data_IF_065960117819
#
_entry.id   IF_065960117819
#
_cell.length_a   1.000
_cell.length_b   1.000
_cell.length_c   1.000
_cell.angle_alpha   90.00
_cell.angle_beta   90.00
_cell.angle_gamma   90.00
#
_symmetry.space_group_name_H-M   'P 1'
#
loop_
_entity.id
_entity.type
_entity.pdbx_description
1 polymer ?
#
# COMPACT_ATOMS: atom_id res chain seq x y z
N UNK A 1 11.13 -5.53 -20.19
CA UNK A 1 9.71 -4.61 -19.99
C UNK A 1 8.94 -5.38 -18.59
N UNK A 2 8.21 -4.65 -17.78
CA UNK A 2 7.82 -4.91 -16.82
C UNK A 2 6.32 -4.59 -17.36
N UNK A 3 5.13 -5.11 -16.63
CA UNK A 3 3.88 -4.56 -16.89
C UNK A 3 3.17 -5.04 -15.52
N UNK A 4 2.95 -3.26 -14.94
CA UNK A 4 2.40 -3.60 -13.87
C UNK A 4 2.65 -1.98 -13.20
N UNK A 5 1.71 -1.81 -12.34
CA UNK A 5 1.52 -0.70 -11.17
C UNK A 5 1.52 -0.82 -9.52
N UNK A 6 1.75 -1.68 -9.57
CA UNK A 6 1.92 -2.03 -7.69
C UNK A 6 3.46 -2.32 -7.33
N UNK A 7 3.68 -2.31 -6.10
CA UNK A 7 5.00 -2.54 -5.32
C UNK A 7 5.73 -3.56 -6.35
N UNK A 8 5.25 -4.76 -6.64
CA UNK A 8 5.71 -5.99 -7.72
C UNK A 8 6.56 -5.35 -8.60
N UNK A 9 5.55 -4.57 -9.14
CA UNK A 9 6.05 -3.99 -10.71
C UNK A 9 7.80 -3.35 -10.44
N UNK A 10 7.56 -2.75 -9.43
CA UNK A 10 8.80 -1.63 -8.19
C UNK A 10 9.76 -2.51 -8.78
N UNK A 11 9.52 -3.59 -7.53
CA UNK A 11 10.67 -4.51 -7.42
C UNK A 11 11.41 -5.22 -8.41
N UNK A 12 10.39 -5.58 -9.29
CA UNK A 12 11.02 -6.33 -10.57
C UNK A 12 11.87 -5.75 -11.78
N UNK A 13 11.20 -4.02 -11.74
CA UNK A 13 11.80 -3.16 -12.50
C UNK A 13 13.53 -2.80 -11.73
N UNK A 14 13.65 -2.53 -10.89
CA UNK A 14 14.83 -2.50 -9.59
C UNK A 14 15.75 -3.55 -9.78
N UNK A 15 15.24 -4.23 -9.71
CA UNK A 15 15.84 -5.73 -9.50
C UNK A 15 16.56 -5.68 -10.76
N UNK A 16 15.57 -6.08 -12.14
CA UNK A 16 16.37 -6.00 -12.98
C UNK A 16 17.70 -5.31 -13.37
N UNK A 17 17.09 -3.93 -13.58
CA UNK A 17 18.82 -2.92 -14.02
C UNK A 17 19.87 -3.65 -12.68
N UNK A 18 19.48 -3.54 -11.25
CA UNK A 18 20.48 -4.11 -10.62
C UNK A 18 21.42 -5.49 -10.88
N UNK A 19 20.69 -6.20 -11.64
CA UNK A 19 21.47 -7.18 -12.64
C UNK A 19 21.71 -6.87 -13.50
N UNK A 20 22.03 -5.68 -14.17
CA UNK A 20 22.25 -5.23 -15.20
C UNK A 20 21.90 -5.20 -16.71
N UNK A 21 20.32 -5.28 -16.76
CA UNK A 21 19.49 -4.63 -17.88
C UNK A 21 20.03 -3.76 -18.14
N UNK A 22 20.19 -3.54 -19.54
CA UNK A 22 20.58 -1.92 -20.27
C UNK A 22 19.71 -1.30 -20.46
N UNK A 23 18.23 -1.62 -20.31
CA UNK A 23 16.70 -0.90 -19.77
C UNK A 23 15.60 -1.34 -19.72
N UNK A 24 15.13 -0.39 -18.71
CA UNK A 24 14.01 -1.55 -17.69
C UNK A 24 12.80 -0.14 -18.24
N UNK A 25 11.54 -0.82 -18.98
CA UNK A 25 10.13 -0.09 -19.43
C UNK A 25 8.97 -0.95 -18.35
N UNK A 26 8.27 0.05 -17.46
CA UNK A 26 7.05 -0.41 -16.88
C UNK A 26 6.30 0.47 -17.61
N UNK A 27 5.28 -0.51 -18.34
CA UNK A 27 4.17 0.03 -18.34
C UNK A 27 2.69 -0.93 -17.15
N UNK A 28 2.20 0.68 -17.27
CA UNK A 28 0.78 0.72 -16.37
C UNK A 28 -0.21 1.09 -17.24
N UNK A 29 -1.71 0.48 -16.97
CA UNK A 29 -2.72 0.82 -17.51
C UNK A 29 -3.14 1.77 -17.25
N UNK A 30 -3.02 2.44 -15.98
CA UNK A 30 -3.68 3.10 -15.88
C UNK A 30 -2.91 4.85 -15.68
N UNK A 31 -3.39 5.61 -15.12
CA UNK A 31 -2.95 7.33 -14.65
C UNK A 31 -1.94 6.50 -13.41
N UNK A 32 -0.87 8.29 -13.01
CA UNK A 32 -0.07 7.80 -12.14
C UNK A 32 -0.74 8.22 -10.62
N UNK A 33 -1.87 8.97 -10.78
CA UNK A 33 -2.28 8.80 -9.87
C UNK A 33 -3.47 7.30 -9.12
N UNK A 34 -3.07 6.46 -9.89
CA UNK A 34 -3.72 5.28 -9.43
C UNK A 34 -2.90 3.81 -9.34
N UNK A 35 -1.33 4.58 -8.88
CA UNK A 35 -0.51 3.57 -8.57
C UNK A 35 -0.75 3.57 -7.46
N UNK A 36 -0.81 2.01 -6.52
CA UNK A 36 -1.46 1.59 -5.44
C UNK A 36 0.27 1.18 -4.68
N UNK A 37 1.29 2.21 -4.60
CA UNK A 37 2.56 2.33 -3.97
C UNK A 37 2.35 3.34 -2.93
N UNK A 38 3.59 3.37 -2.03
CA UNK A 38 4.31 4.17 -1.20
C UNK A 38 4.74 5.80 -2.33
N UNK A 39 4.87 7.02 -1.79
CA UNK A 39 4.99 8.01 -2.00
C UNK A 39 6.83 7.48 -1.96
N UNK A 40 7.39 8.04 -3.00
CA UNK A 40 8.94 7.48 -3.37
C UNK A 40 9.31 6.44 -4.25
N UNK A 41 8.31 5.48 -4.60
CA UNK A 41 9.11 4.76 -5.25
C UNK A 41 9.17 4.43 -6.44
N UNK A 42 8.03 5.48 -7.15
CA UNK A 42 8.45 5.51 -8.75
C UNK A 42 9.30 6.49 -8.49
N UNK A 43 9.97 7.56 -7.55
CA UNK A 43 10.76 8.10 -7.58
C UNK A 43 12.33 7.41 -7.68
N UNK A 44 12.22 6.30 -6.94
CA UNK A 44 13.63 5.27 -6.66
C UNK A 44 13.30 4.83 -7.89
N UNK A 45 13.03 4.35 -8.78
CA UNK A 45 12.68 3.53 -10.07
C UNK A 45 13.67 4.45 -10.63
N UNK A 46 13.07 5.57 -11.09
CA UNK A 46 13.24 7.01 -11.98
C UNK A 46 14.63 7.21 -11.70
N UNK A 47 15.22 7.33 -10.57
CA UNK A 47 16.48 7.00 -10.09
C UNK A 47 17.44 6.25 -10.37
N UNK A 48 17.04 5.08 -10.52
CA UNK A 48 17.89 3.44 -11.15
C UNK A 48 17.94 4.03 -12.18
N UNK A 49 17.46 4.55 -13.15
CA UNK A 49 17.46 5.04 -14.61
C UNK A 49 15.75 3.99 -14.97
N UNK A 50 15.06 3.59 -14.50
CA UNK A 50 13.84 2.90 -14.99
C UNK A 50 12.67 3.70 -15.63
N UNK A 51 11.83 3.49 -16.70
CA UNK A 51 11.12 4.31 -17.03
C UNK A 51 9.59 3.38 -16.88
N UNK A 52 8.68 4.87 -16.14
CA UNK A 52 7.32 4.24 -15.83
C UNK A 52 6.47 4.90 -17.20
N UNK A 53 5.36 4.11 -17.66
CA UNK A 53 4.92 4.43 -18.97
C UNK A 53 3.29 4.45 -18.57
N UNK A 54 2.81 4.98 -18.50
CA UNK A 54 1.12 4.85 -18.43
C UNK A 54 -0.10 5.19 -18.91
N UNK A 55 -0.88 4.49 -19.07
CA UNK A 55 -1.89 4.58 -19.86
C UNK A 55 -1.45 3.77 -21.44
N UNK A 56 -0.99 2.64 -20.85
CA UNK A 56 -0.56 1.13 -21.74
C UNK A 56 -0.91 0.30 -21.00
N UNK A 57 -1.45 -1.09 -22.12
CA UNK A 57 -1.80 -1.96 -21.95
C UNK A 57 -0.89 -2.83 -22.94
N UNK A 58 -0.48 -4.19 -22.88
CA UNK A 58 -0.51 -5.27 -23.43
C UNK A 58 -1.23 -5.80 -24.21
N UNK A 59 -1.00 -5.58 -25.53
CA UNK A 59 -2.14 -6.67 -26.53
C UNK A 59 -1.47 -7.58 -27.34
N UNK A 60 -0.20 -7.73 -27.39
CA UNK A 60 0.08 -9.35 -28.13
C UNK A 60 1.46 -9.05 -28.18
N UNK A 61 2.00 -10.45 -28.02
CA UNK A 61 3.55 -11.01 -28.09
C UNK A 61 3.90 -10.81 -29.68
N UNK A 62 4.78 -10.42 -29.92
CA UNK A 62 5.48 -10.83 -31.17
C UNK A 62 6.72 -11.84 -31.01
N UNK A 63 6.77 -13.00 -31.92
CA UNK A 63 7.77 -13.82 -32.15
C UNK A 63 8.41 -13.85 -33.26
N UNK A 64 9.82 -14.04 -33.19
CA UNK A 64 10.60 -14.52 -34.40
C UNK A 64 11.11 -15.80 -34.25
N UNK A 65 11.30 -16.73 -34.77
CA UNK A 65 11.41 -17.99 -34.60
C UNK A 65 11.59 -18.65 -33.59
N UNK A 66 10.24 -18.41 -33.03
CA UNK A 66 10.35 -19.03 -31.46
C UNK A 66 10.77 -18.20 -30.09
N UNK A 67 11.54 -16.78 -30.38
CA UNK A 67 12.50 -15.66 -29.99
C UNK A 67 11.36 -14.54 -29.79
N UNK A 68 11.16 -14.12 -28.47
CA UNK A 68 10.55 -12.55 -27.83
C UNK A 68 11.05 -11.92 -28.93
N UNK A 69 10.73 -11.16 -29.85
CA UNK A 69 11.21 -9.49 -30.84
C UNK A 69 10.45 -8.37 -30.10
N UNK A 70 8.95 -8.44 -30.08
CA UNK A 70 8.45 -6.68 -29.91
C UNK A 70 7.17 -7.45 -29.08
N UNK A 71 6.86 -6.64 -28.05
CA UNK A 71 5.87 -6.22 -27.74
C UNK A 71 4.61 -5.66 -27.86
N UNK A 72 3.37 -6.06 -28.45
CA UNK A 72 2.57 -4.71 -28.78
C UNK A 72 1.26 -4.13 -27.60
N UNK A 73 1.29 -3.02 -27.71
CA UNK A 73 0.69 -2.37 -26.84
C UNK A 73 -0.69 -1.54 -27.36
N UNK A 74 -1.36 -1.29 -26.54
CA UNK A 74 -2.56 -0.49 -27.15
C UNK A 74 -2.71 0.52 -25.66
N UNK A 75 -2.89 1.96 -26.38
CA UNK A 75 -2.96 3.12 -25.13
C UNK A 75 -4.25 2.83 -24.48
N UNK A 76 -4.92 3.51 -23.77
CA UNK A 76 -5.80 3.33 -22.82
C UNK A 76 -6.27 4.81 -21.72
N UNK A 77 -7.18 4.80 -21.75
CA UNK A 77 -7.79 6.15 -21.31
C UNK A 77 -9.32 5.78 -20.02
N UNK A 78 -9.28 6.12 -19.49
CA UNK A 78 -10.37 6.03 -18.19
C UNK A 78 -11.61 6.84 -18.50
N UNK A 79 -12.59 6.19 -18.76
CA UNK A 79 -13.89 6.73 -18.93
C UNK A 79 -14.44 6.03 -17.78
N UNK A 80 -15.05 7.13 -16.72
CA UNK A 80 -15.70 7.30 -15.39
C UNK A 80 -14.76 5.96 -14.85
N UNK A 81 -15.20 4.80 -13.98
CA UNK A 81 -14.19 3.80 -13.75
C UNK A 81 -14.20 3.00 -14.37
N UNK A 82 -14.43 3.08 -15.86
CA UNK A 82 -14.36 2.02 -16.70
C UNK A 82 -12.66 2.21 -17.50
N UNK A 83 -11.79 1.59 -17.39
CA UNK A 83 -10.84 1.72 -18.30
C UNK A 83 -10.99 1.29 -19.97
N UNK A 84 -11.08 1.76 -20.77
CA UNK A 84 -11.15 1.46 -22.79
C UNK A 84 -9.70 1.80 -23.26
N UNK A 85 -9.78 0.75 -24.46
CA UNK A 85 -8.89 1.48 -25.50
C UNK A 85 -9.01 2.53 -26.17
N UNK A 86 -8.33 2.99 -26.32
CA UNK A 86 -7.96 3.89 -27.67
C UNK A 86 -7.59 3.32 -28.83
N UNK A 87 -8.65 3.55 -30.04
CA UNK A 87 -9.21 3.04 -31.42
C UNK A 87 -7.54 3.21 -31.99
N UNK A 88 -7.36 2.47 -32.96
CA UNK A 88 -5.56 3.23 -33.47
C UNK A 88 -4.63 3.55 -32.83
N UNK A 89 -3.88 2.91 -31.69
CA UNK A 89 -3.60 3.73 -30.69
C UNK A 89 -2.42 2.39 -30.56
N UNK A 90 -2.41 1.26 -31.15
CA UNK A 90 -1.25 0.29 -30.99
C UNK A 90 -0.10 0.60 -31.32
N UNK A 91 1.19 0.47 -30.68
CA UNK A 91 2.88 0.74 -31.09
C UNK A 91 3.46 -0.68 -30.64
N UNK A 92 4.19 -0.45 -31.23
CA UNK A 92 5.34 -2.23 -30.50
C UNK A 92 6.45 -1.52 -30.17
N UNK A 93 6.89 -2.32 -29.11
CA UNK A 93 8.30 -2.09 -28.39
C UNK A 93 9.00 -3.45 -28.74
N UNK A 94 10.33 -3.05 -29.05
CA UNK A 94 11.58 -4.25 -29.41
C UNK A 94 11.70 -4.35 -27.66
N UNK A 95 11.77 -6.07 -27.19
CA UNK A 95 12.11 -6.28 -26.08
C UNK A 95 12.41 -7.72 -25.73
N UNK A 96 13.97 -8.01 -25.36
CA UNK A 96 14.08 -9.61 -25.11
C UNK A 96 13.35 -10.41 -24.06
N UNK A 97 12.82 -9.46 -23.05
CA UNK A 97 12.09 -10.15 -21.89
C UNK A 97 10.87 -9.57 -21.38
N UNK A 98 9.83 -10.21 -20.72
CA UNK A 98 8.80 -9.19 -20.64
C UNK A 98 8.86 -10.30 -18.72
N UNK A 99 8.15 -9.42 -17.89
CA UNK A 99 7.74 -9.40 -16.39
C UNK A 99 6.38 -9.50 -16.48
N UNK A 100 5.33 -10.06 -15.71
CA UNK A 100 3.91 -9.78 -15.68
C UNK A 100 3.85 -9.72 -14.41
N UNK A 101 3.56 -8.53 -13.42
CA UNK A 101 3.44 -7.83 -12.18
C UNK A 101 1.97 -7.33 -12.40
N UNK A 102 1.15 -7.91 -12.33
CA UNK A 102 -0.37 -7.61 -12.62
C UNK A 102 -1.16 -8.05 -11.94
N UNK A 103 -0.24 -8.68 -10.93
CA UNK A 103 -1.13 -9.59 -9.57
C UNK A 103 -1.43 -10.53 -9.97
N UNK A 104 -2.41 -11.09 -9.06
CA UNK A 104 -2.51 -12.93 -8.82
C UNK A 104 -4.51 -12.94 -8.54
N UNK A 105 -4.64 -13.86 -8.94
CA UNK A 105 -5.99 -14.02 -8.63
C UNK A 105 -6.24 -15.61 -7.94
N UNK A 106 -6.43 -15.68 -6.75
CA UNK A 106 -6.40 -17.01 -6.29
C UNK A 106 -7.83 -17.79 -6.88
N UNK A 107 -7.62 -19.52 -7.34
CA UNK A 107 -8.77 -19.82 -7.91
C UNK A 107 -9.47 -21.15 -6.12
N UNK A 108 -10.16 -20.09 -5.74
CA UNK A 108 -10.60 -20.82 -4.68
C UNK A 108 -11.77 -21.98 -4.35
N UNK A 109 -10.94 -23.04 -4.32
CA UNK A 109 -12.19 -24.13 -4.37
C UNK A 109 -12.25 -24.63 -2.92
N UNK A 110 -13.88 -24.20 -2.87
CA UNK A 110 -14.51 -24.59 -1.61
C UNK A 110 -14.49 -26.36 -1.54
N UNK A 111 -13.79 -26.32 -0.52
CA UNK A 111 -14.11 -27.88 -0.09
C UNK A 111 -15.18 -28.28 1.05
N UNK A 112 -15.86 -28.91 0.58
CA UNK A 112 -17.01 -29.90 1.49
C UNK A 112 -16.36 -30.86 2.61
N UNK A 113 -15.06 -30.77 2.13
CA UNK A 113 -14.29 -31.92 3.86
C UNK A 113 -14.09 -30.81 4.64
N UNK A 114 -14.51 -31.75 5.95
CA UNK A 114 -14.29 -31.05 7.62
C UNK A 114 -12.79 -30.86 7.92
N UNK A 115 -11.83 -31.56 6.68
CA UNK A 115 -10.21 -31.87 7.37
C UNK A 115 -9.76 -30.59 6.34
N UNK A 116 -10.16 -30.03 5.70
CA UNK A 116 -9.74 -29.05 4.84
C UNK A 116 -9.71 -27.76 5.17
N UNK A 117 -8.44 -27.15 5.31
CA UNK A 117 -8.70 -25.64 6.23
C UNK A 117 -7.84 -24.15 5.65
N UNK A 118 -8.61 -23.20 5.25
CA UNK A 118 -8.07 -22.93 4.15
C UNK A 118 -7.70 -21.27 4.88
N UNK A 119 -6.14 -21.13 4.65
CA UNK A 119 -5.40 -19.89 5.40
C UNK A 119 -4.95 -18.78 4.38
N UNK A 120 -4.68 -17.95 4.84
CA UNK A 120 -3.84 -16.59 4.39
C UNK A 120 -4.58 -16.03 2.91
N UNK A 121 -4.06 -15.96 1.74
CA UNK A 121 -4.25 -15.21 0.86
C UNK A 121 -4.96 -15.94 0.05
N UNK A 122 -4.81 -17.60 0.34
CA UNK A 122 -5.68 -18.49 -0.41
C UNK A 122 -6.76 -18.26 -0.49
N UNK A 123 -7.71 -17.62 1.15
CA UNK A 123 -8.71 -17.56 1.90
C UNK A 123 -9.34 -16.29 1.35
N UNK A 124 -8.76 -15.55 1.69
CA UNK A 124 -8.76 -13.71 1.97
C UNK A 124 -8.46 -13.05 0.37
N UNK A 125 -7.79 -13.50 -0.36
CA UNK A 125 -7.23 -12.84 -1.60
C UNK A 125 -6.00 -11.71 -1.80
N UNK A 126 -5.58 -11.34 -2.23
CA UNK A 126 -4.11 -10.92 -2.08
C UNK A 126 -3.91 -9.73 -1.30
N UNK A 127 -3.45 -9.82 -0.05
CA UNK A 127 -3.44 -9.16 1.18
C UNK A 127 -1.95 -8.78 1.69
N UNK A 128 -1.85 -7.64 3.08
CA UNK A 128 -1.04 -7.56 3.30
C UNK A 128 -0.17 -9.04 4.55
N UNK A 129 1.10 -8.82 4.38
CA UNK A 129 1.86 -9.81 5.32
C UNK A 129 1.24 -10.38 6.66
N UNK A 130 0.78 -9.19 7.39
CA UNK A 130 0.40 -9.26 8.61
C UNK A 130 -1.39 -9.85 8.69
N UNK A 131 -1.85 -9.46 7.91
CA UNK A 131 -3.04 -10.04 7.78
C UNK A 131 -3.45 -11.53 6.90
N UNK A 132 -2.42 -11.88 6.39
CA UNK A 132 -2.22 -13.50 6.02
C UNK A 132 -1.50 -14.30 7.20
N UNK A 133 -0.46 -13.57 8.66
CA UNK A 133 -0.08 -14.12 9.28
C UNK A 133 -1.29 -14.03 10.34
N UNK A 134 -1.77 -13.21 10.31
CA UNK A 134 -3.24 -12.67 11.53
C UNK A 134 -3.86 -14.13 11.27
N UNK A 135 -4.57 -14.28 10.26
CA UNK A 135 -5.30 -15.13 9.45
C UNK A 135 -5.06 -16.36 9.21
N UNK A 136 -3.87 -16.97 9.31
CA UNK A 136 -3.07 -18.21 9.89
C UNK A 136 -3.37 -18.79 10.68
N UNK A 137 -3.22 -17.50 12.17
CA UNK A 137 -3.21 -17.89 13.60
C UNK A 137 -4.36 -18.38 13.84
N UNK A 138 -5.32 -17.60 13.53
CA UNK A 138 -6.53 -18.00 13.52
C UNK A 138 -7.32 -19.42 12.90
N UNK A 139 -6.72 -19.74 11.83
CA UNK A 139 -6.85 -21.32 11.26
C UNK A 139 -6.11 -22.27 12.02
N UNK A 140 -5.00 -21.73 12.64
CA UNK A 140 -4.59 -22.38 13.56
C UNK A 140 -5.26 -23.06 14.74
N UNK A 141 -6.12 -22.25 15.32
CA UNK A 141 -6.24 -22.43 16.54
C UNK A 141 -7.64 -23.20 15.94
N UNK A 142 -8.10 -22.42 14.85
CA UNK A 142 -9.51 -24.01 14.43
C UNK A 142 -9.48 -24.74 14.36
N UNK A 143 -8.02 -25.62 13.47
CA UNK A 143 -7.42 -26.99 13.44
C UNK A 143 -7.00 -27.64 14.78
N UNK A 144 -6.59 -27.22 15.74
CA UNK A 144 -6.05 -27.60 17.30
C UNK A 144 -7.71 -27.67 17.83
N UNK A 145 -8.57 -26.81 17.35
CA UNK A 145 -10.19 -27.05 18.15
C UNK A 145 -10.66 -28.46 17.69
N UNK A 146 -10.06 -28.65 15.47
CA UNK A 146 -10.58 -29.44 15.53
C UNK A 146 -10.07 -31.06 15.67
N UNK A 147 -8.64 -31.06 16.31
CA UNK A 147 -7.87 -31.83 16.18
C UNK A 147 -8.14 -32.78 17.93
N UNK A 148 -7.90 -31.87 18.92
CA UNK A 148 -8.21 -31.71 20.22
C UNK A 148 -9.38 -31.50 20.95
N UNK A 149 -10.88 -31.52 20.14
CA UNK A 149 -11.98 -31.47 20.83
C UNK A 149 -12.34 -30.31 22.30
N UNK A 150 -11.11 -29.75 22.31
CA UNK A 150 -11.37 -28.46 23.13
C UNK A 150 -11.07 -27.12 22.59
N UNK A 151 -11.95 -25.93 23.57
CA UNK A 151 -11.59 -24.97 23.52
C UNK A 151 -10.36 -24.19 24.08
N UNK A 152 -9.72 -23.46 22.87
CA UNK A 152 -8.27 -23.34 23.02
C UNK A 152 -8.86 -22.02 24.13
N UNK A 153 -8.30 -21.80 24.95
CA UNK A 153 -8.18 -20.23 26.04
C UNK A 153 -8.52 -19.30 25.05
N UNK A 154 -8.97 -18.43 24.46
CA UNK A 154 -8.59 -17.24 23.77
C UNK A 154 -7.11 -16.15 24.98
N UNK A 155 -6.04 -16.24 24.51
CA UNK A 155 -5.11 -15.35 25.21
C UNK A 155 -6.35 -13.63 24.96
N UNK A 156 -7.03 -13.13 26.07
CA UNK A 156 -7.56 -12.01 26.57
C UNK A 156 -5.84 -11.34 26.47
N UNK A 157 -5.52 -10.42 25.50
CA UNK A 157 -5.04 -9.08 25.50
C UNK A 157 -5.76 -8.42 26.40
N UNK A 158 -5.07 -7.88 27.36
CA UNK A 158 -5.21 -6.45 28.34
C UNK A 158 -4.95 -5.50 27.83
N UNK A 159 -5.40 -4.35 26.57
CA UNK A 159 -4.61 -3.05 26.14
C UNK A 159 -4.96 -2.57 27.05
N UNK A 160 -3.40 -2.16 28.45
CA UNK A 160 -3.65 -0.86 29.00
C UNK A 160 -2.98 0.35 28.56
N UNK A 161 -3.95 1.18 28.96
CA UNK A 161 -3.55 2.57 28.48
C UNK A 161 -2.04 2.86 28.86
N UNK A 162 -1.12 3.43 27.97
CA UNK A 162 0.36 3.68 28.49
C UNK A 162 0.29 5.02 29.25
N UNK A 163 0.58 5.21 30.32
CA UNK A 163 0.54 6.08 31.28
C UNK A 163 1.36 7.29 30.58
N UNK A 164 1.35 8.65 30.58
CA UNK A 164 0.98 9.65 30.25
C UNK A 164 2.84 9.85 29.71
N UNK A 165 2.71 10.29 28.27
CA UNK A 165 3.94 10.59 28.14
C UNK A 165 4.79 11.60 28.62
N UNK A 166 5.68 12.39 28.99
CA UNK A 166 6.21 13.27 29.78
C UNK A 166 6.55 14.75 28.49
N UNK A 167 6.06 14.39 27.47
CA UNK A 167 5.92 15.54 26.35
C UNK A 167 4.49 16.15 26.59
N UNK A 168 5.04 17.04 27.07
CA UNK A 168 3.99 18.87 26.97
C UNK A 168 4.20 18.91 25.24
N UNK A 169 2.65 18.81 24.99
CA UNK A 169 2.65 19.36 23.78
C UNK A 169 3.32 20.55 23.22
N UNK A 170 4.28 21.23 23.09
CA UNK A 170 4.41 22.39 23.25
C UNK A 170 4.51 22.48 21.45
N UNK A 171 3.76 23.52 20.51
CA UNK A 171 3.78 23.52 19.33
C UNK A 171 4.80 23.45 18.41
N UNK A 172 5.58 22.67 19.03
CA UNK A 172 7.22 22.52 18.12
C UNK A 172 7.11 20.82 17.38
N UNK A 173 7.06 21.67 16.03
CA UNK A 173 6.95 20.34 15.15
C UNK A 173 8.08 19.92 15.02
N UNK A 174 8.13 18.70 15.13
CA UNK A 174 9.40 17.94 14.45
C UNK A 174 9.58 17.28 13.25
N UNK A 175 9.82 17.86 11.85
CA UNK A 175 10.04 17.41 10.96
C UNK A 175 10.41 15.67 10.92
N UNK A 176 10.17 15.19 9.94
CA UNK A 176 10.87 13.92 9.53
C UNK A 176 11.78 13.90 9.16
N UNK A 177 12.88 12.42 9.73
CA UNK A 177 14.17 12.88 9.46
C UNK A 177 14.18 11.53 8.29
N UNK A 178 14.88 12.53 7.30
CA UNK A 178 14.89 11.22 6.57
C UNK A 178 16.11 10.01 6.60
N UNK A 179 15.51 9.20 6.11
CA UNK A 179 16.35 7.92 5.98
C UNK A 179 17.56 8.18 5.16
N UNK A 180 18.85 7.49 5.35
CA UNK A 180 19.68 7.70 4.55
C UNK A 180 19.56 6.25 3.58
N UNK A 181 20.20 6.69 2.14
CA UNK A 181 19.88 5.65 1.20
C UNK A 181 21.31 5.38 1.08
N UNK A 182 21.59 4.47 0.26
CA UNK A 182 22.78 4.06 -0.43
C UNK A 182 22.74 4.78 -1.77
N UNK A 183 23.96 5.38 -2.06
CA UNK A 183 24.34 5.84 -3.00
C UNK A 183 24.29 4.82 -4.46
N UNK A 184 23.47 5.60 -5.77
CA UNK A 184 22.83 4.77 -6.95
C UNK A 184 24.21 4.15 -7.05
N UNK A 185 25.39 4.72 -7.33
CA UNK A 185 26.54 3.70 -8.23
C UNK A 185 27.15 2.72 -6.91
N UNK A 186 26.48 2.49 -5.91
CA UNK A 186 26.96 1.36 -5.02
C UNK A 186 25.89 0.54 -4.73
N UNK A 187 24.83 0.77 -5.46
CA UNK A 187 23.63 -0.52 -5.14
C UNK A 187 23.81 -1.64 -6.15
N UNK A 188 23.79 -2.39 -5.51
CA UNK A 188 23.84 -3.92 -6.27
C UNK A 188 22.63 -4.70 -6.04
N UNK A 189 22.10 -5.99 -6.45
CA UNK A 189 21.18 -7.04 -6.22
C UNK A 189 21.28 -7.11 -4.77
N UNK A 190 22.48 -7.31 -4.16
CA UNK A 190 22.79 -7.64 -2.58
C UNK A 190 22.59 -6.77 -1.99
N UNK A 191 23.11 -5.57 -2.00
CA UNK A 191 23.18 -4.20 -1.36
C UNK A 191 21.94 -4.15 -0.71
N UNK A 192 21.65 -3.65 0.75
CA UNK A 192 20.93 -3.00 1.28
C UNK A 192 21.13 -1.28 0.86
N UNK A 193 19.72 -1.03 0.64
CA UNK A 193 19.76 0.32 -0.21
C UNK A 193 19.33 1.48 0.88
N UNK A 194 18.35 1.12 1.76
CA UNK A 194 18.17 1.87 3.21
C UNK A 194 18.69 1.48 4.46
N UNK A 195 19.48 2.78 4.76
CA UNK A 195 20.65 2.15 5.38
C UNK A 195 20.31 2.38 7.17
N UNK A 196 18.71 2.94 7.10
CA UNK A 196 18.42 3.47 8.63
C UNK A 196 18.93 4.91 8.88
N UNK A 197 18.82 4.61 10.66
CA UNK A 197 19.29 5.85 11.27
C UNK A 197 20.60 5.58 12.02
N UNK A 198 21.25 6.63 12.35
CA UNK A 198 21.85 6.39 12.95
C UNK A 198 21.74 7.12 14.14
N UNK A 199 22.47 6.82 15.42
CA UNK A 199 21.91 6.77 17.06
C UNK A 199 21.34 8.37 17.55
N UNK A 200 21.97 9.18 16.44
CA UNK A 200 21.46 10.59 16.48
C UNK A 200 19.98 11.05 15.83
N UNK A 201 20.32 10.64 15.05
CA UNK A 201 18.98 10.45 13.95
C UNK A 201 17.84 9.39 14.14
N UNK A 202 18.40 8.51 14.91
CA UNK A 202 17.23 7.71 15.82
C UNK A 202 16.30 8.53 16.62
N UNK A 203 17.21 9.14 17.89
CA UNK A 203 16.88 9.75 18.57
C UNK A 203 16.11 11.08 18.63
N UNK A 204 16.33 11.50 17.21
CA UNK A 204 15.25 12.96 16.94
C UNK A 204 14.06 12.18 16.34
N UNK A 205 13.98 10.85 15.27
CA UNK A 205 13.38 10.32 14.89
C UNK A 205 11.89 10.00 16.27
N UNK A 206 13.02 9.13 16.88
CA UNK A 206 11.94 8.87 18.19
C UNK A 206 11.40 9.74 19.46
N UNK A 207 11.79 11.03 19.13
CA UNK A 207 11.00 12.19 19.56
C UNK A 207 9.79 12.96 18.62
N UNK A 208 9.55 12.23 17.96
CA UNK A 208 8.26 12.57 16.88
C UNK A 208 7.17 11.96 17.17
N UNK A 209 6.73 11.66 18.75
CA UNK A 209 5.89 10.82 18.71
C UNK A 209 4.46 11.73 18.60
N UNK A 210 3.78 11.54 18.18
CA UNK A 210 2.35 12.40 17.71
C UNK A 210 1.40 12.10 18.81
N UNK A 211 1.70 11.06 20.10
CA UNK A 211 0.54 10.91 20.85
C UNK A 211 -0.76 10.35 20.34
N UNK A 212 -0.50 9.41 19.61
CA UNK A 212 -2.14 8.85 18.46
C UNK A 212 -2.56 8.14 19.58
N UNK A 213 -2.08 8.08 21.09
CA UNK A 213 -3.25 7.54 21.92
C UNK A 213 -4.21 8.29 22.22
N UNK A 214 -4.00 9.57 21.66
CA UNK A 214 -4.61 10.37 22.86
C UNK A 214 -5.68 10.77 21.67
N UNK A 215 -7.12 10.99 21.99
CA UNK A 215 -8.16 11.39 20.86
C UNK A 215 -8.39 12.94 21.14
N UNK A 216 -8.14 13.62 20.06
CA UNK A 216 -8.40 14.93 20.09
C UNK A 216 -10.16 15.21 20.19
N UNK A 217 -10.56 16.09 20.42
CA UNK A 217 -11.94 16.69 20.87
C UNK A 217 -12.12 18.21 20.45
N UNK A 218 -13.00 18.73 19.51
CA UNK A 218 -13.28 20.10 20.18
C UNK A 218 -14.21 19.96 21.07
N UNK A 219 -13.75 20.93 22.13
CA UNK A 219 -14.55 21.29 23.14
C UNK A 219 -15.90 22.61 22.68
N UNK A 220 -17.03 21.63 22.31
CA UNK A 220 -18.12 22.21 21.71
C UNK A 220 -18.70 23.79 22.43
N UNK A 221 -18.49 23.62 23.83
CA UNK A 221 -18.90 24.97 24.50
C UNK A 221 -17.93 25.69 24.55
N UNK A 222 -16.61 25.33 23.82
CA UNK A 222 -15.36 26.93 24.02
C UNK A 222 -15.27 27.04 22.56
N UNK A 223 -16.02 26.29 21.48
CA UNK A 223 -15.92 26.22 20.45
C UNK A 223 -16.81 27.79 20.33
N UNK A 224 -15.91 28.91 19.03
CA UNK A 224 -16.49 30.30 18.53
C UNK A 224 -16.90 30.25 17.11
N UNK A 225 -17.01 28.84 16.88
CA UNK A 225 -17.19 28.71 15.28
C UNK A 225 -17.16 29.60 14.21
N UNK A 226 -15.93 29.28 14.10
CA UNK A 226 -14.71 30.62 13.07
C UNK A 226 -14.34 29.54 12.43
N UNK A 227 -14.69 28.92 11.59
CA UNK A 227 -14.08 27.71 10.91
C UNK A 227 -12.94 27.59 10.55
N UNK A 228 -11.86 28.12 11.47
CA UNK A 228 -10.24 27.97 10.89
C UNK A 228 -10.12 26.56 10.94
N UNK A 229 -10.37 25.62 11.92
CA UNK A 229 -9.74 24.60 12.01
C UNK A 229 -10.22 23.80 10.77
N UNK A 230 -10.94 24.18 9.98
CA UNK A 230 -11.90 23.27 8.19
C UNK A 230 -10.61 23.87 7.51
N UNK A 231 -10.23 25.38 8.01
CA UNK A 231 -9.39 26.08 6.91
C UNK A 231 -8.02 25.20 6.67
N UNK A 232 -7.23 24.95 8.27
CA UNK A 232 -6.32 24.34 8.29
C UNK A 232 -6.20 22.83 8.48
N UNK A 233 -6.89 22.13 8.14
CA UNK A 233 -7.17 20.58 8.10
C UNK A 233 -6.15 20.02 6.96
N UNK A 234 -5.42 18.42 7.33
CA UNK A 234 -4.83 18.37 6.36
C UNK A 234 -5.63 17.83 5.10
N UNK A 235 -6.68 16.77 5.49
CA UNK A 235 -7.31 16.42 4.40
C UNK A 235 -9.02 16.57 4.92
N UNK A 236 -10.03 16.43 4.17
CA UNK A 236 -11.20 17.23 4.15
C UNK A 236 -12.12 15.81 5.54
N UNK A 237 -11.60 14.72 5.37
CA UNK A 237 -12.23 14.14 6.22
C UNK A 237 -11.74 14.33 8.03
N UNK A 238 -10.66 14.82 7.95
CA UNK A 238 -10.51 14.84 9.42
C UNK A 238 -10.82 15.89 10.61
N UNK A 239 -11.53 16.80 9.74
CA UNK A 239 -12.29 17.14 10.47
C UNK A 239 -13.93 17.70 9.54
N UNK A 240 -14.79 17.50 9.86
CA UNK A 240 -16.19 17.49 9.69
C UNK A 240 -16.94 18.21 10.59
N UNK A 241 -18.17 18.98 9.85
CA UNK A 241 -19.15 19.76 10.61
C UNK A 241 -20.45 18.47 10.32
N UNK A 242 -20.83 18.42 11.50
CA UNK A 242 -21.73 17.60 11.78
C UNK A 242 -23.00 18.32 12.19
N UNK A 243 -24.44 17.91 11.67
CA UNK A 243 -25.77 18.35 12.37
C UNK A 243 -26.33 17.61 13.83
N UNK A 244 -25.88 16.43 13.68
CA UNK A 244 -26.06 15.38 14.56
C UNK A 244 -25.35 14.44 14.75
N UNK A 245 -25.14 13.67 15.90
CA UNK A 245 -24.26 12.82 16.46
C UNK A 245 -25.39 11.98 17.25
N UNK A 246 -25.37 10.39 16.80
CA UNK A 246 -26.05 9.72 17.14
C UNK A 246 -25.06 8.33 17.57
N UNK A 247 -25.41 7.97 18.96
CA UNK A 247 -24.58 6.62 19.27
C UNK A 247 -25.88 5.98 19.71
N UNK A 248 -25.66 4.45 19.25
CA UNK A 248 -26.47 3.21 19.04
C UNK A 248 -25.95 2.73 20.84
N UNK A 249 -26.81 1.58 21.08
CA UNK A 249 -26.43 0.80 21.92
C UNK A 249 -24.97 0.10 22.27
N UNK A 250 -24.67 0.05 20.60
CA UNK A 250 -23.94 -1.14 20.56
C UNK A 250 -22.50 0.23 20.80
N UNK A 251 -22.60 0.99 21.01
CA UNK A 251 -21.26 1.70 20.65
C UNK A 251 -21.41 2.81 19.15
N UNK A 252 -21.75 2.29 18.16
CA UNK A 252 -21.54 2.57 17.02
C UNK A 252 -22.49 4.19 16.73
N UNK A 253 -21.45 4.58 16.14
CA UNK A 253 -21.77 6.22 15.86
C UNK A 253 -22.12 6.71 14.90
N UNK A 254 -23.35 7.02 14.47
CA UNK A 254 -23.83 7.89 13.34
C UNK A 254 -24.05 9.44 13.39
N UNK A 255 -23.83 10.04 12.26
CA UNK A 255 -24.04 11.41 12.14
C UNK A 255 -24.15 11.58 10.64
N UNK A 256 -25.16 12.89 10.98
CA UNK A 256 -26.03 13.61 9.92
C UNK A 256 -24.41 14.71 9.10
N UNK A 257 -24.28 14.74 8.20
CA UNK A 257 -23.25 15.89 7.71
C UNK A 257 -24.66 17.20 7.85
N UNK A 258 -23.58 18.11 7.89
CA UNK A 258 -24.31 19.69 7.43
C UNK A 258 -24.29 19.58 5.57
N UNK A 259 -25.30 20.04 5.07
CA UNK A 259 -25.15 19.90 3.66
C UNK A 259 -24.80 21.07 3.65
N UNK A 260 -23.82 21.46 2.80
CA UNK A 260 -23.58 22.98 2.23
C UNK A 260 -24.41 23.71 1.67
#
# INVERSE_FOLDING_TARGET
IVIGGGYTSMDCARTALRLGAKSVKTFYRREQGDLDILPGELEELVNENGKMIFRARPNQLITDKGKLKYLELIKTESVGDKLKDIPNSKFKIKTDHIILAIGQRQEFIASKNKNIFFAGDYKLGATTLINAIGHAKEIARNVDHFLMRRNILEEKYSIESSVSTKRSLKDNYIPITDMRLRDLSKRTFTSEVELGYNKSESKKESSRCYLCHYQFEINNDLCVLCDECLLVRPVNECIKELSSKNIDKSGEVSFEKLNP
#
